data_IF_726199816683
#
_entry.id   IF_726199816683
#
_cell.length_a   1.000
_cell.length_b   1.000
_cell.length_c   1.000
_cell.angle_alpha   90.00
_cell.angle_beta   90.00
_cell.angle_gamma   90.00
#
_symmetry.space_group_name_H-M   'P 1'
#
loop_
_entity.id
_entity.type
_entity.pdbx_description
1 polymer ?
#
# COMPACT_ATOMS: atom_id res chain seq x y z
N UNK A 1 -7.78 9.21 9.95
CA UNK A 1 -8.67 7.93 10.40
C UNK A 1 -7.43 7.16 11.06
N UNK A 2 -8.01 6.21 11.92
CA UNK A 2 -7.06 5.64 13.09
C UNK A 2 -6.48 4.41 12.38
N UNK A 3 -4.99 3.82 13.52
CA UNK A 3 -3.85 2.81 12.15
C UNK A 3 -5.07 1.62 12.65
N UNK A 4 -6.09 1.59 13.37
CA UNK A 4 -6.53 0.56 13.25
C UNK A 4 -7.86 -0.11 12.19
N UNK A 5 -8.31 1.55 11.65
CA UNK A 5 -8.93 1.07 10.53
C UNK A 5 -8.20 1.30 9.54
N UNK A 6 -7.40 2.02 9.25
CA UNK A 6 -6.07 1.63 7.90
C UNK A 6 -5.77 0.20 8.15
N UNK A 7 -5.55 -0.40 9.16
CA UNK A 7 -5.35 -2.13 9.20
C UNK A 7 -6.57 -2.86 8.61
N UNK A 8 -7.96 -2.61 9.12
CA UNK A 8 -9.14 -3.19 8.97
C UNK A 8 -9.20 -3.48 7.10
N UNK A 9 -8.93 -1.96 6.68
CA UNK A 9 -9.13 -1.88 5.36
C UNK A 9 -7.87 -2.48 4.85
N UNK A 10 -6.69 -2.84 5.06
CA UNK A 10 -5.85 -3.73 4.18
C UNK A 10 -5.74 -5.06 4.73
N UNK A 11 -6.07 -5.32 5.46
CA UNK A 11 -6.68 -6.71 5.95
C UNK A 11 -7.73 -7.37 5.12
N UNK A 12 -9.06 -6.25 4.68
CA UNK A 12 -10.29 -6.80 3.98
C UNK A 12 -9.90 -6.92 2.52
N UNK A 13 -9.08 -6.23 2.19
CA UNK A 13 -8.47 -6.03 0.51
C UNK A 13 -7.81 -6.93 0.57
N UNK A 14 -6.69 -7.47 1.06
CA UNK A 14 -6.35 -8.59 1.04
C UNK A 14 -6.63 -10.18 1.01
N UNK A 15 -7.87 -10.17 1.83
CA UNK A 15 -8.62 -11.06 1.76
C UNK A 15 -9.38 -11.78 0.58
N UNK A 16 -9.90 -10.49 0.26
CA UNK A 16 -10.62 -10.41 -1.47
C UNK A 16 -9.96 -10.37 -2.31
N UNK A 17 -8.61 -9.83 -2.42
CA UNK A 17 -7.33 -10.30 -3.25
C UNK A 17 -7.32 -11.84 -3.60
N UNK A 18 -7.04 -12.41 -2.20
CA UNK A 18 -6.65 -13.86 -2.23
C UNK A 18 -7.93 -14.88 -2.73
N UNK A 19 -9.10 -14.39 -2.10
CA UNK A 19 -10.72 -15.23 -2.39
C UNK A 19 -10.77 -15.47 -3.92
N UNK A 20 -10.37 -14.27 -4.73
CA UNK A 20 -10.87 -13.76 -6.13
C UNK A 20 -10.05 -14.64 -6.90
N UNK A 21 -8.08 -15.04 -6.42
CA UNK A 21 -7.18 -15.34 -7.65
C UNK A 21 -6.80 -16.37 -6.62
N UNK A 22 -6.49 -17.12 -5.46
CA UNK A 22 -6.06 -17.45 -4.59
C UNK A 22 -5.28 -16.75 -4.06
N UNK A 23 -3.50 -17.87 -3.82
CA UNK A 23 -2.37 -17.53 -3.81
C UNK A 23 -1.75 -16.37 -4.71
N UNK A 24 -1.75 -16.94 -6.10
CA UNK A 24 -1.11 -15.94 -7.16
C UNK A 24 -1.98 -14.80 -7.60
N UNK A 25 -4.16 -14.95 -7.44
CA UNK A 25 -3.92 -13.75 -7.28
C UNK A 25 -3.92 -12.24 -6.69
N UNK A 26 -3.46 -12.80 -5.35
CA UNK A 26 -2.71 -12.32 -4.50
C UNK A 26 -1.29 -11.34 -4.52
N UNK A 27 -0.53 -12.62 -4.79
CA UNK A 27 0.76 -12.22 -5.32
C UNK A 27 0.63 -10.94 -6.55
N UNK A 28 0.32 -10.72 -7.36
CA UNK A 28 -0.55 -10.05 -8.76
C UNK A 28 -1.22 -8.94 -8.39
N UNK A 29 -2.23 -9.04 -6.95
CA UNK A 29 -2.80 -7.70 -6.64
C UNK A 29 -1.45 -6.75 -5.88
N UNK A 30 -0.70 -7.47 -4.83
CA UNK A 30 0.00 -6.97 -4.59
C UNK A 30 1.43 -5.88 -4.83
N UNK A 31 1.80 -6.94 -6.57
CA UNK A 31 2.73 -6.25 -7.08
C UNK A 31 1.73 -4.89 -8.19
N UNK A 32 0.78 -5.42 -8.27
CA UNK A 32 -0.16 -4.39 -9.10
C UNK A 32 -0.54 -3.09 -8.01
N UNK A 33 -0.54 -3.46 -6.41
CA UNK A 33 -0.86 -2.20 -5.80
C UNK A 33 0.66 -1.56 -5.14
N UNK A 34 1.75 -2.10 -5.16
CA UNK A 34 2.95 -1.41 -4.70
C UNK A 34 3.39 -0.78 -5.72
N UNK A 35 3.16 -1.26 -7.37
CA UNK A 35 3.24 -0.72 -8.42
C UNK A 35 2.65 0.93 -8.41
N UNK A 36 1.41 0.61 -8.12
CA UNK A 36 -0.03 2.03 -8.54
C UNK A 36 0.37 2.88 -7.09
N UNK A 37 1.03 2.65 -5.76
CA UNK A 37 1.07 3.43 -5.38
C UNK A 37 2.96 3.96 -5.04
N UNK A 38 3.84 3.59 -5.86
CA UNK A 38 4.97 4.07 -6.54
C UNK A 38 4.92 5.18 -7.86
N UNK A 39 3.91 4.82 -8.39
CA UNK A 39 3.72 5.34 -9.60
C UNK A 39 2.68 6.93 -8.85
N UNK A 40 1.87 6.71 -8.20
CA UNK A 40 0.57 7.63 -7.68
C UNK A 40 2.38 8.19 -6.73
N UNK A 41 2.74 7.58 -5.85
CA UNK A 41 4.00 8.76 -5.24
C UNK A 41 4.63 9.66 -5.96
N UNK A 42 5.04 8.78 -7.33
CA UNK A 42 5.78 9.82 -8.28
C UNK A 42 4.86 11.02 -8.87
N UNK A 43 3.81 10.94 -9.47
CA UNK A 43 3.27 11.76 -10.20
C UNK A 43 2.32 13.15 -8.71
N UNK A 44 2.58 12.37 -7.47
CA UNK A 44 1.98 13.71 -6.95
C UNK A 44 3.31 14.84 -6.83
N UNK A 45 4.52 14.57 -6.96
CA UNK A 45 5.66 15.43 -6.76
C UNK A 45 5.70 15.56 -5.40
N UNK A 46 5.28 15.40 -4.21
CA UNK A 46 5.03 15.30 -3.36
C UNK A 46 5.44 14.03 -1.84
N UNK A 47 5.69 12.95 -2.59
CA UNK A 47 6.49 12.16 -1.81
C UNK A 47 8.06 12.60 -2.15
N UNK A 48 8.15 13.71 -1.25
CA UNK A 48 9.72 14.05 -0.37
C UNK A 48 9.77 12.59 -0.20
N UNK A 49 10.50 11.65 -0.61
CA UNK A 49 10.94 10.77 0.34
C UNK A 49 12.02 10.91 1.32
N UNK A 50 12.23 12.16 1.51
CA UNK A 50 13.18 12.94 2.63
C UNK A 50 12.23 13.25 4.08
N UNK A 51 10.88 13.27 3.77
CA UNK A 51 9.70 13.36 5.00
C UNK A 51 9.55 12.25 5.72
N UNK A 52 9.45 10.98 4.42
CA UNK A 52 8.60 9.36 5.24
C UNK A 52 9.77 8.97 5.80
N UNK A 53 11.22 9.46 5.40
CA UNK A 53 12.09 8.30 5.51
C UNK A 53 13.05 9.33 6.75
N UNK A 54 13.17 10.86 6.96
CA UNK A 54 13.84 11.81 7.60
C UNK A 54 12.76 11.68 9.11
N UNK A 55 11.80 11.35 9.57
CA UNK A 55 10.65 10.80 10.52
C UNK A 55 11.63 10.52 11.77
N UNK A 56 13.09 10.20 11.78
CA UNK A 56 14.09 9.56 12.78
C UNK A 56 14.56 10.41 13.25
N UNK A 57 14.86 11.78 13.06
CA UNK A 57 15.83 12.42 14.16
C UNK A 57 14.69 13.56 14.49
N UNK A 58 14.58 13.87 15.80
CA UNK A 58 14.09 14.80 16.37
C UNK A 58 13.03 13.99 17.99
#
# INVERSE_FOLDING_TARGET
MTTSTIGLLAGLLLGIATATGGFFGFLIALVLGVVGYLIGAHYDGEVDLGKLLGGRRG
#
